data_IF_071150520981
#
_entry.id   IF_071150520981
#
_cell.length_a   1.000
_cell.length_b   1.000
_cell.length_c   1.000
_cell.angle_alpha   90.00
_cell.angle_beta   90.00
_cell.angle_gamma   90.00
#
_symmetry.space_group_name_H-M   'P 1'
#
loop_
_entity.id
_entity.type
_entity.pdbx_description
1 polymer ?
#
# COMPACT_ATOMS: atom_id res chain seq x y z
N UNK A 1 -6.44 41.51 -60.33
CA UNK A 1 -7.16 40.97 -59.59
C UNK A 1 -6.27 39.72 -58.97
N UNK A 2 -6.12 39.46 -57.67
CA UNK A 2 -4.77 38.69 -57.18
C UNK A 2 -5.22 37.19 -57.00
N UNK A 3 -4.55 36.08 -57.98
CA UNK A 3 -5.06 34.66 -57.76
C UNK A 3 -4.51 34.40 -56.10
N UNK A 4 -6.00 33.72 -55.40
CA UNK A 4 -5.36 33.29 -53.97
C UNK A 4 -4.86 31.89 -54.40
N UNK A 5 -3.39 31.71 -53.93
CA UNK A 5 -2.71 30.71 -53.27
C UNK A 5 -3.00 29.86 -51.93
N UNK A 6 -3.80 29.16 -52.09
CA UNK A 6 -4.26 27.81 -51.43
C UNK A 6 -4.14 26.77 -51.61
N UNK A 7 -2.81 26.13 -51.85
CA UNK A 7 -2.54 24.60 -51.63
C UNK A 7 -2.95 24.18 -50.50
N UNK A 8 -3.74 24.33 -49.89
CA UNK A 8 -3.76 22.94 -48.49
C UNK A 8 -4.75 22.11 -48.87
N UNK A 9 -3.93 20.95 -49.88
CA UNK A 9 -3.43 19.61 -49.58
C UNK A 9 -3.02 18.94 -48.85
N UNK A 10 -3.79 18.49 -47.35
CA UNK A 10 -3.23 17.44 -46.19
C UNK A 10 -4.28 17.59 -45.70
N UNK A 11 -5.53 16.82 -46.13
CA UNK A 11 -5.34 15.25 -45.87
C UNK A 11 -5.01 14.92 -44.12
N UNK A 12 -5.68 14.27 -43.36
CA UNK A 12 -5.15 13.64 -42.61
C UNK A 12 -4.54 14.05 -41.27
N UNK A 13 -5.29 15.02 -40.14
CA UNK A 13 -5.23 14.09 -39.21
C UNK A 13 -6.49 14.84 -38.40
N UNK A 14 -7.48 14.06 -38.88
CA UNK A 14 -8.54 13.72 -37.38
C UNK A 14 -8.57 13.54 -36.64
N UNK A 15 -8.87 13.97 -35.11
CA UNK A 15 -9.45 13.55 -34.07
C UNK A 15 -7.98 13.29 -33.03
N UNK A 16 -8.08 14.15 -32.23
CA UNK A 16 -7.50 13.75 -30.54
C UNK A 16 -6.71 12.84 -29.69
N UNK A 17 -5.44 13.63 -29.90
CA UNK A 17 -4.84 13.53 -29.11
C UNK A 17 -5.13 13.41 -27.76
N UNK A 18 -6.09 13.18 -26.88
CA UNK A 18 -6.46 13.03 -25.79
C UNK A 18 -5.97 12.28 -25.09
N UNK A 19 -4.46 11.89 -24.88
CA UNK A 19 -4.06 11.06 -24.31
C UNK A 19 -4.44 10.99 -22.95
N UNK A 20 -5.43 10.36 -22.48
CA UNK A 20 -6.09 9.67 -21.58
C UNK A 20 -4.91 9.82 -20.64
N UNK A 21 -4.63 10.57 -19.35
CA UNK A 21 -3.64 10.36 -18.33
C UNK A 21 -4.46 9.12 -17.47
N UNK A 22 -4.28 8.26 -17.58
CA UNK A 22 -4.39 6.65 -17.02
C UNK A 22 -4.00 6.97 -15.38
N UNK A 23 -4.70 7.73 -14.45
CA UNK A 23 -4.46 7.56 -13.27
C UNK A 23 -4.26 6.41 -12.29
N UNK A 24 -2.77 6.41 -12.15
CA UNK A 24 -2.09 4.94 -11.29
C UNK A 24 -3.43 4.41 -10.27
N UNK A 25 -3.80 3.11 -10.72
CA UNK A 25 -3.73 2.38 -9.74
C UNK A 25 -5.04 2.86 -8.34
N UNK A 26 -5.64 4.21 -8.32
CA UNK A 26 -6.80 4.01 -7.21
C UNK A 26 -7.66 2.94 -7.77
N UNK A 27 -8.02 1.75 -6.58
CA UNK A 27 -9.04 0.84 -6.83
C UNK A 27 -10.12 2.06 -6.12
N UNK A 28 -11.27 1.74 -7.40
CA UNK A 28 -12.72 2.20 -6.89
C UNK A 28 -12.58 1.90 -5.43
N UNK A 29 -13.27 2.86 -4.70
CA UNK A 29 -13.71 3.06 -3.46
C UNK A 29 -14.98 2.87 -3.24
N UNK A 30 -15.42 1.50 -2.21
CA UNK A 30 -16.19 0.83 -1.83
C UNK A 30 -16.88 1.06 -0.48
N UNK A 31 -18.36 1.41 -0.86
CA UNK A 31 -18.90 1.42 0.60
C UNK A 31 -18.97 0.04 1.62
N UNK A 32 -18.34 0.52 2.71
CA UNK A 32 -18.04 -0.67 3.34
C UNK A 32 -19.30 0.08 5.04
N UNK A 33 -19.85 -0.74 5.72
CA UNK A 33 -20.50 -0.88 6.69
C UNK A 33 -20.36 -1.56 7.54
N UNK A 34 -18.92 -1.73 8.28
CA UNK A 34 -18.88 -2.59 9.28
C UNK A 34 -18.79 -2.27 10.72
N UNK A 35 -20.03 -2.25 11.86
CA UNK A 35 -19.74 -2.29 12.99
C UNK A 35 -18.39 -2.34 14.06
N UNK A 36 -18.11 -1.75 14.69
CA UNK A 36 -16.94 -2.46 15.40
C UNK A 36 -17.37 -4.12 16.16
N UNK A 37 -16.49 -4.74 16.33
CA UNK A 37 -16.55 -6.12 16.92
C UNK A 37 -15.38 -7.49 17.08
N UNK A 38 -15.88 -8.26 17.14
CA UNK A 38 -14.77 -9.27 17.20
C UNK A 38 -13.61 -9.62 15.81
N UNK A 39 -12.41 -9.48 15.55
CA UNK A 39 -11.92 -9.47 14.48
C UNK A 39 -12.20 -10.65 13.14
N UNK A 40 -12.31 -11.72 14.15
CA UNK A 40 -12.81 -12.81 13.35
C UNK A 40 -14.14 -12.80 12.19
N UNK A 41 -14.68 -12.33 13.03
CA UNK A 41 -16.24 -12.06 12.40
C UNK A 41 -16.29 -10.39 11.17
N UNK A 42 -15.25 -9.80 11.81
CA UNK A 42 -15.81 -8.47 10.67
C UNK A 42 -14.45 -8.84 9.66
N UNK A 43 -13.48 -9.91 9.58
CA UNK A 43 -12.96 -10.10 8.45
C UNK A 43 -13.69 -10.97 7.65
N UNK A 44 -14.40 -12.07 8.11
CA UNK A 44 -15.59 -12.66 7.31
C UNK A 44 -16.10 -11.54 6.19
N UNK A 45 -17.17 -10.60 7.06
CA UNK A 45 -17.67 -9.96 6.35
C UNK A 45 -17.22 -9.09 5.15
N UNK A 46 -16.01 -8.39 5.95
CA UNK A 46 -14.75 -7.39 5.21
C UNK A 46 -14.56 -8.67 3.63
N UNK A 47 -14.39 -9.84 3.83
CA UNK A 47 -13.42 -10.83 2.63
C UNK A 47 -15.08 -10.87 2.00
N UNK A 48 -16.69 -11.33 2.05
CA UNK A 48 -17.46 -11.51 1.70
C UNK A 48 -17.89 -10.09 0.86
N UNK A 49 -18.15 -8.80 1.59
CA UNK A 49 -18.20 -7.32 0.63
C UNK A 49 -17.46 -7.12 -0.06
N UNK A 50 -15.74 -7.68 -0.17
CA UNK A 50 -14.75 -6.96 -0.96
C UNK A 50 -14.27 -8.15 -2.50
N UNK A 51 -14.90 -9.54 -2.20
CA UNK A 51 -14.87 -10.62 -2.98
C UNK A 51 -13.90 -10.89 -3.16
N UNK A 52 -12.42 -11.25 -1.98
CA UNK A 52 -11.08 -11.52 -1.38
C UNK A 52 -11.54 -12.70 -0.94
N UNK A 53 -10.54 -13.69 -1.36
CA UNK A 53 -9.80 -14.05 -0.24
C UNK A 53 -8.79 -13.86 0.86
N UNK A 54 -8.85 -14.22 2.38
CA UNK A 54 -8.23 -13.58 3.32
C UNK A 54 -7.72 -15.20 3.71
N UNK A 55 -6.68 -15.47 3.82
CA UNK A 55 -5.94 -16.08 4.78
C UNK A 55 -5.51 -15.93 6.11
N UNK A 56 -5.41 -16.15 7.15
CA UNK A 56 -4.95 -16.34 8.53
C UNK A 56 -4.74 -17.41 9.82
N UNK A 57 -4.33 -17.37 10.63
CA UNK A 57 -4.05 -17.97 11.34
C UNK A 57 -5.24 -17.70 12.32
N UNK A 58 -5.85 -18.68 12.84
CA UNK A 58 -7.35 -18.29 13.70
C UNK A 58 -7.00 -17.63 15.36
N UNK A 59 -6.13 -18.47 15.57
CA UNK A 59 -5.54 -18.21 16.56
C UNK A 59 -4.69 -16.99 17.04
N UNK A 60 -3.85 -16.19 15.93
CA UNK A 60 -3.87 -14.52 15.96
C UNK A 60 -4.61 -13.95 15.75
N UNK A 61 -5.88 -13.97 15.30
CA UNK A 61 -7.19 -13.21 15.45
C UNK A 61 -7.81 -13.24 17.01
N UNK A 62 -7.60 -14.34 17.32
CA UNK A 62 -8.77 -14.77 18.76
C UNK A 62 -8.47 -13.62 19.82
N UNK A 63 -9.59 -13.41 20.34
CA UNK A 63 -10.05 -12.40 20.96
C UNK A 63 -9.25 -10.70 20.67
N UNK A 64 -9.01 -10.42 19.86
CA UNK A 64 -8.74 -8.84 18.69
C UNK A 64 -9.96 -8.48 18.35
N UNK A 65 -10.33 -7.15 18.49
CA UNK A 65 -11.30 -6.37 17.96
C UNK A 65 -10.87 -5.32 16.97
N UNK A 66 -12.12 -5.46 16.01
CA UNK A 66 -11.98 -4.54 14.93
C UNK A 66 -12.30 -2.89 16.15
N UNK A 67 -11.79 -2.15 15.08
CA UNK A 67 -12.86 -0.59 15.43
C UNK A 67 -14.25 -0.33 14.70
N UNK A 68 -13.46 -1.81 13.48
CA UNK A 68 -14.81 -1.44 12.64
C UNK A 68 -14.56 -0.28 11.61
N UNK A 69 -15.66 -0.18 10.21
CA UNK A 69 -15.34 0.53 9.12
C UNK A 69 -16.17 1.04 8.41
N UNK A 70 -16.51 1.79 8.05
CA UNK A 70 -18.44 2.89 7.57
C UNK A 70 -17.58 4.07 6.65
N UNK A 71 -18.04 3.69 5.98
CA UNK A 71 -17.65 4.87 4.41
C UNK A 71 -17.35 4.16 3.27
N UNK A 72 -16.67 5.31 2.82
CA UNK A 72 -16.34 4.63 1.04
C UNK A 72 -14.85 4.76 1.57
N UNK A 73 -14.20 3.53 0.99
CA UNK A 73 -12.93 3.71 1.08
C UNK A 73 -12.02 2.97 -0.42
N UNK A 74 -11.37 2.42 -0.46
CA UNK A 74 -10.63 1.66 -1.38
C UNK A 74 -10.35 0.19 -0.34
N UNK A 75 -10.16 -1.10 -1.10
CA UNK A 75 -10.05 -2.04 -0.74
C UNK A 75 -8.57 -2.36 -0.03
N UNK A 76 -7.42 -1.87 0.32
CA UNK A 76 -6.78 -1.77 0.97
C UNK A 76 -6.37 -0.70 1.84
N UNK A 77 -7.13 0.57 1.98
CA UNK A 77 -7.62 1.01 3.03
C UNK A 77 -8.50 0.84 4.31
N UNK A 78 -9.33 0.57 3.42
CA UNK A 78 -10.52 -0.45 4.38
C UNK A 78 -9.67 -1.19 4.78
N UNK A 79 -9.05 -2.46 4.40
CA UNK A 79 -8.42 -3.37 5.16
C UNK A 79 -7.31 -2.70 6.29
N UNK A 80 -6.31 -2.43 6.03
CA UNK A 80 -5.58 -1.19 7.20
C UNK A 80 -6.87 -0.65 7.98
N UNK A 81 -7.53 0.21 7.94
CA UNK A 81 -8.40 0.97 8.97
C UNK A 81 -8.89 -0.45 9.65
N UNK A 82 -9.79 -1.80 9.29
CA UNK A 82 -10.15 -2.68 10.05
C UNK A 82 -9.17 -3.27 10.94
N UNK A 83 -7.62 -3.56 10.42
CA UNK A 83 -6.83 -3.77 11.33
C UNK A 83 -6.17 -2.98 12.53
N UNK A 84 -6.60 -1.73 12.39
CA UNK A 84 -6.20 -0.90 13.23
C UNK A 84 -6.07 -1.12 14.49
N UNK A 85 -5.17 -1.37 15.39
CA UNK A 85 -5.04 -1.65 17.01
C UNK A 85 -5.01 -3.13 17.25
N UNK A 86 -5.34 -3.99 16.08
CA UNK A 86 -4.77 -5.48 16.18
C UNK A 86 -3.62 -5.94 16.47
N UNK A 87 -2.27 -5.33 15.64
CA UNK A 87 -1.13 -5.62 15.23
C UNK A 87 -1.05 -6.50 14.43
N UNK A 88 -2.13 -6.48 13.72
CA UNK A 88 -1.73 -7.32 12.47
C UNK A 88 -2.04 -6.39 10.79
N UNK A 89 -1.28 -6.75 10.08
CA UNK A 89 -1.43 -6.09 8.68
C UNK A 89 -1.27 -7.18 7.49
N UNK A 90 -2.17 -6.63 6.61
CA UNK A 90 -2.92 -7.23 5.50
C UNK A 90 -1.42 -7.20 4.40
N UNK A 91 -1.55 -8.38 3.67
CA UNK A 91 -0.11 -8.40 2.71
C UNK A 91 -0.90 -8.99 1.55
N UNK A 92 -1.08 -8.28 0.09
CA UNK A 92 -1.25 -8.91 -0.79
C UNK A 92 -0.33 -10.09 -1.69
N UNK A 93 -1.22 -11.25 -1.62
CA UNK A 93 -0.34 -12.32 -2.37
C UNK A 93 -0.52 -13.16 -3.74
N UNK A 94 -2.28 -12.47 -4.26
CA UNK A 94 -2.57 -12.60 -5.86
C UNK A 94 -3.76 -11.94 -5.83
N UNK A 95 -4.03 -11.67 -7.21
CA UNK A 95 -4.81 -10.73 -7.54
C UNK A 95 -5.86 -10.29 -6.73
N UNK A 96 -6.90 -11.44 -5.62
CA UNK A 96 -7.69 -11.30 -4.90
C UNK A 96 -7.55 -12.39 -3.50
N UNK A 97 -6.17 -12.39 -3.26
CA UNK A 97 -5.33 -12.88 -2.09
C UNK A 97 -4.78 -12.66 -1.49
N UNK A 98 -5.33 -12.30 -0.06
CA UNK A 98 -4.35 -11.79 0.88
C UNK A 98 -4.28 -12.62 2.45
N UNK A 99 -2.90 -12.36 2.92
CA UNK A 99 -2.72 -13.09 3.79
C UNK A 99 -2.34 -11.70 5.19
N UNK A 100 -2.51 -12.23 6.42
CA UNK A 100 -2.63 -11.46 7.39
C UNK A 100 -1.47 -11.98 7.93
N UNK A 101 -0.67 -10.99 8.61
CA UNK A 101 0.73 -11.06 9.22
C UNK A 101 0.69 -10.08 10.44
N UNK A 102 1.18 -10.61 11.28
CA UNK A 102 1.37 -9.87 12.46
C UNK A 102 2.46 -8.66 12.50
N UNK A 103 2.47 -7.55 12.89
CA UNK A 103 3.37 -6.74 12.75
C UNK A 103 4.01 -6.78 14.05
N UNK A 104 5.34 -7.35 14.05
CA UNK A 104 6.12 -6.95 14.80
C UNK A 104 6.15 -5.44 15.03
N UNK A 105 6.22 -4.73 15.64
CA UNK A 105 6.51 -3.34 15.75
C UNK A 105 7.75 -2.97 15.65
N UNK A 106 8.43 -2.96 14.26
CA UNK A 106 9.68 -2.72 14.27
C UNK A 106 10.01 -1.45 15.32
N UNK A 107 10.69 -1.44 15.97
CA UNK A 107 11.04 -0.40 16.85
C UNK A 107 11.69 1.00 16.46
N UNK A 108 10.62 1.83 16.44
CA UNK A 108 10.55 2.83 15.42
C UNK A 108 12.18 3.34 15.74
N UNK A 109 12.81 3.50 14.64
CA UNK A 109 14.13 4.24 14.36
C UNK A 109 15.16 4.07 15.74
N UNK A 110 15.84 2.96 16.13
CA UNK A 110 16.83 3.18 16.92
C UNK A 110 17.78 4.03 16.24
N UNK A 111 18.27 5.14 16.89
CA UNK A 111 19.11 6.08 15.91
C UNK A 111 19.97 5.83 14.54
N UNK A 112 20.24 6.60 13.78
CA UNK A 112 21.42 5.96 12.99
C UNK A 112 22.64 6.29 13.84
N UNK A 113 22.96 4.67 13.90
CA UNK A 113 24.40 4.32 13.94
C UNK A 113 25.54 5.48 13.38
N UNK A 114 26.07 6.54 14.83
CA UNK A 114 26.76 7.47 14.26
C UNK A 114 28.08 6.91 14.02
N UNK A 115 28.44 6.86 12.69
CA UNK A 115 30.09 6.54 12.19
C UNK A 115 30.69 7.17 12.99
N UNK A 116 30.26 7.72 14.25
CA UNK A 116 32.21 8.11 14.63
C UNK A 116 33.43 7.14 14.48
N UNK A 117 33.80 7.32 13.52
CA UNK A 117 34.80 6.55 12.66
C UNK A 117 35.76 7.23 14.18
N UNK A 118 36.37 6.37 14.84
CA UNK A 118 37.40 6.23 15.42
C UNK A 118 39.10 6.62 15.06
N UNK A 119 38.72 7.92 14.81
CA UNK A 119 40.17 8.67 13.91
C UNK A 119 41.04 9.50 14.90
N UNK A 120 41.48 9.04 15.87
CA UNK A 120 42.83 9.67 16.48
C UNK A 120 43.62 8.29 16.89
N UNK A 121 44.23 7.50 16.01
CA UNK A 121 46.08 7.94 15.74
C UNK A 121 46.74 7.51 16.46
N UNK A 122 48.27 7.79 16.13
CA UNK A 122 49.51 6.56 15.55
C UNK A 122 50.77 6.21 16.61
N UNK A 123 50.30 5.25 16.84
CA UNK A 123 51.85 4.67 17.59
C UNK A 123 51.94 3.42 17.87
N UNK A 124 52.65 2.27 17.41
CA UNK A 124 54.31 2.18 17.71
C UNK A 124 54.70 0.78 16.75
N UNK A 125 55.90 1.42 15.57
CA UNK A 125 56.54 0.44 15.14
C UNK A 125 57.48 -0.32 16.16
N UNK A 126 57.39 -1.72 16.53
CA UNK A 126 58.70 -2.01 17.03
C UNK A 126 58.61 -3.45 16.14
N UNK A 127 58.92 -4.16 15.00
CA UNK A 127 59.93 -5.43 15.46
C UNK A 127 60.74 -5.07 16.11
N UNK A 128 60.64 -6.64 16.96
CA UNK A 128 61.70 -8.02 16.79
C UNK A 128 60.89 -9.19 16.90
N UNK A 129 60.87 -10.19 16.56
CA UNK A 129 62.63 -10.42 15.90
C UNK A 129 62.25 -12.06 15.17
#
# INVERSE_FOLDING_TARGET
>A
MAFQRARYTVWGLLLAAALSLRVAGAEAGRSYAITAGPLSQKLALFAAAAGISIIYEPESVRNKCSPGLEGNFPLVEAFARLLRGTGLESVAKAEQGYLLRGIAQAPARAAPYRHETPAIAPAEIRPPE
#
